data_IF_528781643853
#
_entry.id   IF_528781643853
#
_cell.length_a   1.000
_cell.length_b   1.000
_cell.length_c   1.000
_cell.angle_alpha   90.00
_cell.angle_beta   90.00
_cell.angle_gamma   90.00
#
_symmetry.space_group_name_H-M   'P 1'
#
loop_
_entity.id
_entity.type
_entity.pdbx_description
1 polymer ?
#
# COMPACT_ATOMS: atom_id res chain seq x y z
N UNK A 1 3.63 51.31 46.53
CA UNK A 1 3.95 49.55 46.92
C UNK A 1 2.57 48.86 46.56
N UNK A 2 1.62 49.39 46.25
CA UNK A 2 0.88 49.00 46.10
C UNK A 2 0.35 48.07 44.55
N UNK A 3 0.66 49.00 43.66
CA UNK A 3 0.87 48.63 42.26
C UNK A 3 2.43 47.52 41.80
N UNK A 4 3.28 47.62 42.61
CA UNK A 4 4.71 46.52 42.60
C UNK A 4 3.68 45.56 42.74
N UNK A 5 3.08 45.41 44.03
CA UNK A 5 2.15 44.11 44.08
C UNK A 5 1.33 43.28 42.59
N UNK A 6 0.06 44.68 42.61
CA UNK A 6 -0.60 44.09 41.86
C UNK A 6 0.62 43.55 40.49
N UNK A 7 1.70 44.28 39.71
CA UNK A 7 2.32 43.87 38.82
C UNK A 7 2.96 42.65 39.03
N UNK A 8 3.33 42.10 40.08
CA UNK A 8 3.82 40.67 40.76
C UNK A 8 2.71 39.98 40.21
N UNK A 9 1.23 40.52 40.46
CA UNK A 9 0.43 39.04 40.27
C UNK A 9 0.22 39.16 39.24
N UNK A 10 0.11 39.69 38.33
CA UNK A 10 -0.01 39.99 36.83
C UNK A 10 1.02 38.75 36.14
N UNK A 11 2.26 39.23 36.83
CA UNK A 11 3.46 38.32 36.35
C UNK A 11 3.69 36.83 36.77
N UNK A 12 2.50 36.58 37.92
CA UNK A 12 2.11 35.21 38.04
C UNK A 12 1.56 34.39 37.33
N UNK A 13 0.41 34.97 37.33
CA UNK A 13 -0.87 34.75 36.38
C UNK A 13 -0.67 34.56 34.56
N UNK A 14 0.44 35.57 34.55
CA UNK A 14 1.21 35.59 32.61
C UNK A 14 1.88 34.15 32.76
N UNK A 15 2.75 33.94 33.72
CA UNK A 15 3.51 32.53 33.94
C UNK A 15 3.05 31.34 33.86
N UNK A 16 1.57 31.41 34.61
CA UNK A 16 0.81 29.82 34.79
C UNK A 16 0.07 30.16 33.43
N UNK A 17 -0.58 30.73 32.53
CA UNK A 17 -1.12 31.09 31.62
C UNK A 17 0.01 30.12 30.32
N UNK A 18 1.09 30.68 30.42
CA UNK A 18 2.42 30.45 29.54
C UNK A 18 2.62 28.87 29.53
N UNK A 19 2.60 28.35 31.16
CA UNK A 19 3.16 27.40 31.47
C UNK A 19 2.00 26.05 30.55
N UNK A 20 0.56 26.65 31.44
CA UNK A 20 -0.27 25.89 30.57
C UNK A 20 -0.49 26.05 28.81
N UNK A 21 -0.32 26.85 28.42
CA UNK A 21 -0.08 26.74 27.03
C UNK A 21 0.79 25.88 26.66
N UNK A 22 2.32 26.15 27.28
CA UNK A 22 3.63 25.49 26.94
C UNK A 22 3.10 23.50 26.76
N UNK A 23 2.19 23.36 28.04
CA UNK A 23 2.19 21.85 27.90
C UNK A 23 0.54 21.34 27.27
N UNK A 24 0.12 22.28 26.89
CA UNK A 24 -1.18 21.84 25.73
C UNK A 24 -0.45 22.14 24.16
N UNK A 25 0.59 22.82 23.94
CA UNK A 25 1.06 22.63 22.38
C UNK A 25 1.97 21.15 22.69
N UNK A 26 2.57 20.62 23.66
CA UNK A 26 3.57 19.71 23.68
C UNK A 26 2.66 18.25 23.66
N UNK A 27 1.50 18.09 24.19
CA UNK A 27 0.83 17.52 24.08
C UNK A 27 0.06 17.30 23.03
N UNK A 28 -0.44 18.45 22.13
CA UNK A 28 -0.61 18.49 20.72
C UNK A 28 0.00 18.02 19.61
N UNK A 29 1.35 18.60 20.04
CA UNK A 29 2.38 17.79 18.93
C UNK A 29 3.09 16.28 19.27
N UNK A 30 2.42 15.47 20.69
CA UNK A 30 3.01 14.58 20.88
C UNK A 30 1.75 13.55 20.02
N UNK A 31 0.54 13.99 20.11
CA UNK A 31 -0.64 13.60 19.54
C UNK A 31 -0.81 13.55 17.59
N UNK A 32 -0.11 14.66 17.30
CA UNK A 32 0.29 14.64 15.83
C UNK A 32 1.12 13.66 15.20
N UNK A 33 2.79 13.93 16.19
CA UNK A 33 3.24 12.66 16.13
C UNK A 33 2.88 11.18 15.96
N UNK A 34 2.34 10.85 16.94
CA UNK A 34 1.45 9.63 16.96
C UNK A 34 0.80 9.75 15.62
N UNK A 35 -0.03 10.29 15.32
CA UNK A 35 -1.33 10.24 14.01
C UNK A 35 -0.03 10.59 13.10
N UNK A 36 1.09 10.84 12.56
CA UNK A 36 1.95 11.02 11.53
C UNK A 36 2.64 9.18 11.53
N UNK A 37 2.98 8.50 12.60
CA UNK A 37 3.67 7.25 12.55
C UNK A 37 2.50 6.46 12.26
N UNK A 38 1.30 6.57 12.68
CA UNK A 38 0.13 5.92 12.48
C UNK A 38 0.08 5.86 10.74
N UNK A 39 -0.51 6.97 10.11
CA UNK A 39 -0.53 7.47 8.69
C UNK A 39 0.61 6.29 8.11
N UNK A 40 1.77 7.11 7.96
CA UNK A 40 3.02 6.05 7.90
C UNK A 40 3.24 4.73 7.53
N UNK A 41 2.55 4.04 8.60
CA UNK A 41 2.72 2.29 8.69
C UNK A 41 1.20 1.83 7.36
N UNK A 42 0.28 3.10 7.37
CA UNK A 42 -0.91 2.45 6.85
C UNK A 42 0.12 3.05 5.63
N UNK A 43 0.11 3.68 4.59
CA UNK A 43 0.52 4.10 3.65
C UNK A 43 1.52 2.95 3.18
N UNK A 44 2.49 2.28 3.64
CA UNK A 44 3.31 1.27 3.88
C UNK A 44 2.46 -0.11 3.46
N UNK A 45 1.94 -0.24 4.08
CA UNK A 45 0.48 -1.43 3.97
C UNK A 45 -0.11 -1.84 2.82
N UNK A 46 -0.60 -0.12 2.17
CA UNK A 46 -0.72 0.32 0.77
C UNK A 46 -0.54 -0.06 -0.30
N UNK A 47 1.13 0.56 -0.05
CA UNK A 47 1.83 0.43 -1.14
C UNK A 47 2.21 -0.97 -1.10
N UNK A 48 2.30 -1.57 -0.37
CA UNK A 48 2.44 -3.13 -0.63
C UNK A 48 1.74 -4.31 -1.27
N UNK A 49 0.42 -3.50 -0.72
CA UNK A 49 -0.65 -4.17 -1.35
C UNK A 49 -1.02 -3.88 -2.97
N UNK A 50 -0.83 -2.20 -3.18
CA UNK A 50 -0.49 -2.16 -4.99
C UNK A 50 0.70 -2.93 -5.70
N UNK A 51 1.77 -3.08 -5.08
CA UNK A 51 2.79 -3.98 -5.47
C UNK A 51 2.74 -5.37 -5.49
N UNK A 52 1.49 -5.82 -5.33
CA UNK A 52 0.86 -7.33 -5.33
C UNK A 52 0.29 -7.36 -6.06
N UNK A 53 -0.83 -6.12 -5.93
CA UNK A 53 -1.75 -5.89 -6.94
C UNK A 53 -0.87 -5.78 -8.43
N UNK A 54 -0.05 -5.24 -9.03
CA UNK A 54 0.22 -4.76 -10.21
C UNK A 54 1.28 -6.21 -10.24
N UNK A 55 1.25 -7.34 -9.60
CA UNK A 55 1.77 -8.61 -9.77
C UNK A 55 1.10 -9.59 -10.15
N UNK A 56 -0.36 -9.61 -9.23
CA UNK A 56 -1.12 -10.18 -9.98
C UNK A 56 -2.25 -9.90 -11.44
N UNK A 57 -2.43 -8.58 -11.42
CA UNK A 57 -2.59 -7.95 -12.70
C UNK A 57 -1.96 -8.65 -13.88
N UNK A 58 -0.58 -8.40 -13.60
CA UNK A 58 0.58 -9.08 -14.43
C UNK A 58 0.69 -10.63 -15.06
N UNK A 59 0.28 -11.19 -13.98
CA UNK A 59 0.13 -12.92 -14.08
C UNK A 59 -1.38 -13.08 -15.12
N UNK A 60 -2.03 -12.49 -14.71
CA UNK A 60 -3.53 -12.26 -15.73
C UNK A 60 -3.63 -11.63 -17.09
N UNK A 61 -2.92 -10.95 -17.11
CA UNK A 61 -2.75 -10.02 -18.36
C UNK A 61 -2.49 -10.59 -19.56
N UNK A 62 -1.43 -11.99 -19.13
CA UNK A 62 -0.35 -12.46 -20.27
C UNK A 62 -0.44 -13.95 -20.65
N UNK A 63 -1.62 -14.43 -19.88
CA UNK A 63 -2.03 -15.93 -19.87
C UNK A 63 -0.87 -16.76 -19.07
N UNK A 64 0.46 -15.74 -18.23
CA UNK A 64 1.30 -16.23 -17.87
C UNK A 64 1.19 -16.86 -16.22
N UNK A 65 0.17 -16.65 -15.97
CA UNK A 65 -0.63 -17.50 -14.80
C UNK A 65 -0.45 -19.23 -15.16
N UNK A 66 -1.80 -19.28 -16.31
CA UNK A 66 -2.22 -20.64 -17.04
C UNK A 66 -0.78 -21.26 -17.57
N UNK A 67 0.42 -20.29 -18.10
CA UNK A 67 1.86 -20.77 -18.71
C UNK A 67 2.36 -21.49 -17.49
N UNK A 68 2.81 -20.87 -16.16
CA UNK A 68 3.49 -21.30 -14.82
C UNK A 68 2.34 -22.51 -14.71
N UNK A 69 1.13 -22.16 -14.70
CA UNK A 69 0.17 -23.93 -13.68
C UNK A 69 0.78 -24.78 -14.84
N UNK A 70 0.63 -24.62 -16.00
CA UNK A 70 1.21 -25.93 -16.98
C UNK A 70 2.08 -26.26 -16.78
N UNK A 71 3.05 -25.45 -16.90
CA UNK A 71 4.84 -26.29 -16.10
C UNK A 71 5.01 -26.76 -15.18
N UNK A 72 4.46 -26.25 -13.90
CA UNK A 72 4.23 -26.74 -13.17
C UNK A 72 4.08 -28.06 -13.07
N UNK A 73 3.00 -28.34 -13.57
CA UNK A 73 2.56 -29.62 -14.09
C UNK A 73 2.78 -30.67 -14.45
N UNK A 74 4.22 -30.19 -15.67
CA UNK A 74 4.56 -31.01 -16.50
C UNK A 74 6.11 -30.91 -16.12
N UNK A 75 6.33 -30.12 -14.94
CA UNK A 75 7.54 -30.23 -13.88
C UNK A 75 8.38 -31.58 -14.26
N UNK A 76 7.69 -32.79 -13.32
CA UNK A 76 8.08 -33.87 -13.03
C UNK A 76 8.46 -34.60 -14.51
N UNK A 77 7.23 -33.92 -15.27
CA UNK A 77 6.90 -35.06 -16.44
C UNK A 77 8.19 -34.74 -18.02
N UNK A 78 8.99 -33.86 -17.56
CA UNK A 78 10.06 -33.18 -18.09
C UNK A 78 9.12 -32.97 -20.02
N UNK A 79 7.87 -32.99 -20.07
CA UNK A 79 7.01 -32.88 -21.42
C UNK A 79 7.08 -31.17 -21.21
N UNK A 80 7.27 -30.63 -22.54
CA UNK A 80 7.37 -29.17 -22.74
C UNK A 80 5.77 -29.19 -23.56
N UNK A 81 4.74 -28.58 -22.60
CA UNK A 81 3.66 -28.08 -23.20
C UNK A 81 3.79 -27.69 -24.84
N UNK A 82 2.97 -28.20 -25.70
CA UNK A 82 3.03 -27.32 -27.10
C UNK A 82 2.56 -25.57 -27.22
N UNK A 83 1.95 -25.40 -26.29
CA UNK A 83 1.75 -24.42 -26.22
C UNK A 83 2.65 -23.32 -25.33
N UNK A 84 3.68 -24.07 -25.12
CA UNK A 84 4.73 -23.08 -24.40
C UNK A 84 5.87 -23.09 -25.56
N UNK A 85 5.80 -23.58 -26.63
CA UNK A 85 7.06 -24.10 -28.14
C UNK A 85 7.48 -22.72 -28.68
N UNK A 86 6.44 -22.22 -28.98
CA UNK A 86 6.71 -21.02 -29.62
C UNK A 86 5.48 -19.49 -29.52
N UNK A 87 6.05 -18.45 -29.29
CA UNK A 87 5.12 -17.34 -29.08
C UNK A 87 3.78 -17.88 -30.72
N UNK A 88 3.83 -18.40 -31.91
CA UNK A 88 2.97 -18.22 -32.29
C UNK A 88 1.73 -19.56 -32.04
N UNK A 89 2.16 -20.47 -31.36
CA UNK A 89 1.59 -21.59 -30.77
C UNK A 89 0.95 -21.15 -29.26
N UNK A 90 1.17 -20.26 -28.38
CA UNK A 90 0.70 -19.56 -27.45
C UNK A 90 -0.47 -18.86 -28.18
N UNK A 91 -0.30 -17.90 -29.06
CA UNK A 91 -1.60 -17.22 -29.74
C UNK A 91 -2.20 -17.77 -30.63
N UNK A 92 -2.08 -19.30 -31.45
CA UNK A 92 -2.82 -19.92 -32.02
C UNK A 92 -3.78 -20.63 -30.78
N UNK A 93 -3.26 -20.72 -29.85
CA UNK A 93 -4.07 -21.72 -28.62
C UNK A 93 -5.02 -20.75 -27.94
N UNK A 94 -4.66 -19.13 -27.87
CA UNK A 94 -6.00 -18.15 -27.41
C UNK A 94 -6.84 -18.27 -28.18
N UNK A 95 -6.30 -18.01 -29.71
CA UNK A 95 -7.21 -17.62 -30.98
C UNK A 95 -8.43 -18.60 -31.02
N UNK A 96 -8.01 -20.12 -30.58
CA UNK A 96 -8.82 -21.32 -30.78
C UNK A 96 -9.66 -21.49 -29.75
N UNK A 97 -9.31 -21.08 -28.70
CA UNK A 97 -10.53 -20.49 -27.38
C UNK A 97 -12.14 -19.32 -28.03
N UNK A 98 -11.39 -18.47 -28.52
CA UNK A 98 -12.54 -17.74 -29.51
C UNK A 98 -13.56 -18.04 -30.34
N UNK A 99 -12.64 -19.10 -31.12
CA UNK A 99 -13.21 -19.80 -32.46
C UNK A 99 -14.56 -20.57 -31.80
N UNK A 100 -14.27 -21.25 -30.70
CA UNK A 100 -16.10 -21.90 -30.24
C UNK A 100 -16.96 -20.95 -29.36
N UNK A 101 -16.64 -19.47 -29.63
CA UNK A 101 -18.01 -19.01 -28.78
C UNK A 101 -18.43 -18.32 -30.54
N UNK A 102 -18.02 -18.87 -31.49
CA UNK A 102 -18.74 -17.92 -33.15
C UNK A 102 -19.70 -19.01 -33.70
N UNK A 103 -19.99 -20.08 -33.17
CA UNK A 103 -21.05 -21.15 -33.56
C UNK A 103 -22.49 -20.35 -33.04
N UNK A 104 -23.19 -19.62 -33.62
CA UNK A 104 -24.46 -19.39 -33.83
C UNK A 104 -25.12 -19.65 -34.78
#
# INVERSE_FOLDING_TARGET
MEDDSVIKEKIKQLQEEVRILSENVSLASSITNERLIAIEKLMWKIERKLIDQKNFLKLLSSNELIDRLVTSKYEQSRIKPFHLESEEYQQSSIDAMYDDDDDD
#
